data_IF_856546720635
#
_entry.id   IF_856546720635
#
_cell.length_a   1.000
_cell.length_b   1.000
_cell.length_c   1.000
_cell.angle_alpha   90.00
_cell.angle_beta   90.00
_cell.angle_gamma   90.00
#
_symmetry.space_group_name_H-M   'P 1'
#
loop_
_entity.id
_entity.type
_entity.pdbx_description
1 polymer ?
#
# COMPACT_ATOMS: atom_id res chain seq x y z
N UNK A 1 -1.45 54.67 -51.31
CA UNK A 1 -0.26 53.73 -50.75
C UNK A 1 -0.39 52.59 -50.24
N UNK A 2 -1.25 51.51 -49.89
CA UNK A 2 -0.42 50.56 -49.03
C UNK A 2 0.79 50.29 -48.29
N UNK A 3 0.41 49.86 -47.27
CA UNK A 3 1.27 48.43 -47.08
C UNK A 3 1.14 47.92 -45.81
N UNK A 4 0.24 46.51 -46.02
CA UNK A 4 -0.68 45.83 -44.95
C UNK A 4 0.43 44.71 -44.52
N UNK A 5 0.45 44.53 -43.17
CA UNK A 5 1.72 43.83 -42.59
C UNK A 5 1.23 42.62 -42.50
N UNK A 6 2.32 41.71 -42.73
CA UNK A 6 3.21 40.55 -43.86
C UNK A 6 2.31 38.95 -43.15
N UNK A 7 0.97 39.48 -42.34
CA UNK A 7 0.29 37.86 -42.00
C UNK A 7 -0.56 37.49 -43.65
N UNK A 8 -0.67 37.61 -44.33
CA UNK A 8 -1.65 37.66 -45.81
C UNK A 8 -0.91 37.25 -46.89
N UNK A 9 0.02 37.14 -47.09
CA UNK A 9 0.86 36.87 -48.59
C UNK A 9 0.56 35.30 -48.65
N UNK A 10 0.14 34.21 -48.63
CA UNK A 10 0.13 32.87 -49.23
C UNK A 10 0.94 32.07 -48.74
N UNK A 11 0.76 30.92 -47.83
CA UNK A 11 -0.27 29.62 -48.49
C UNK A 11 -0.18 28.85 -49.43
N UNK A 12 0.33 27.03 -48.72
CA UNK A 12 0.10 25.78 -49.55
C UNK A 12 0.98 25.88 -50.34
N UNK A 13 1.85 24.62 -50.26
CA UNK A 13 1.84 23.44 -50.42
C UNK A 13 3.70 22.85 -50.45
N UNK A 14 3.30 21.23 -50.12
CA UNK A 14 4.21 20.32 -50.21
C UNK A 14 5.54 20.15 -50.80
N UNK A 15 6.91 20.27 -50.37
CA UNK A 15 7.04 18.29 -50.66
C UNK A 15 8.54 18.20 -49.63
N UNK A 16 8.38 17.04 -48.78
CA UNK A 16 9.04 15.91 -48.67
C UNK A 16 10.29 16.33 -48.15
N UNK A 17 10.68 15.73 -47.10
CA UNK A 17 11.83 14.63 -46.84
C UNK A 17 13.15 15.45 -45.58
N UNK A 18 12.85 15.06 -44.14
CA UNK A 18 13.97 14.97 -43.83
C UNK A 18 13.13 14.58 -41.70
N UNK A 19 12.73 13.22 -42.16
CA UNK A 19 12.24 12.64 -41.10
C UNK A 19 13.24 11.51 -40.25
N UNK A 20 14.10 11.98 -40.31
CA UNK A 20 15.19 11.49 -39.77
C UNK A 20 16.17 11.80 -38.56
N UNK A 21 16.28 13.17 -38.70
CA UNK A 21 16.73 13.97 -37.24
C UNK A 21 15.75 14.24 -36.31
N UNK A 22 14.84 14.37 -36.25
CA UNK A 22 13.64 14.89 -34.79
C UNK A 22 13.37 13.55 -33.84
N UNK A 23 14.01 12.46 -34.40
CA UNK A 23 13.16 11.41 -33.42
C UNK A 23 13.59 10.82 -32.24
N UNK A 24 14.45 11.46 -31.49
CA UNK A 24 15.26 10.82 -30.54
C UNK A 24 15.90 11.95 -29.17
N UNK A 25 14.96 13.54 -29.49
CA UNK A 25 15.18 13.90 -28.26
C UNK A 25 14.27 14.89 -27.65
N UNK A 26 13.11 14.06 -28.12
CA UNK A 26 11.84 14.43 -27.56
C UNK A 26 10.97 13.88 -26.32
N UNK A 27 11.31 12.85 -25.64
CA UNK A 27 11.12 11.56 -24.54
C UNK A 27 11.59 11.75 -23.38
N UNK A 28 11.60 12.77 -22.17
CA UNK A 28 12.30 12.96 -21.29
C UNK A 28 10.94 12.41 -20.66
N UNK A 29 11.18 11.09 -19.58
CA UNK A 29 10.47 11.48 -18.42
C UNK A 29 10.55 12.88 -17.73
N UNK A 30 8.56 13.05 -17.35
CA UNK A 30 8.44 14.72 -16.74
C UNK A 30 8.77 14.67 -15.52
N UNK A 31 8.98 15.02 -15.04
CA UNK A 31 9.40 15.70 -13.56
C UNK A 31 8.64 14.98 -12.87
N UNK A 32 9.10 14.33 -11.80
CA UNK A 32 8.15 13.53 -10.72
C UNK A 32 6.37 13.94 -9.92
N UNK A 33 7.16 15.57 -9.50
CA UNK A 33 6.13 16.18 -9.39
C UNK A 33 5.47 16.48 -10.09
N UNK A 34 5.57 16.52 -11.46
CA UNK A 34 4.64 17.21 -12.46
C UNK A 34 3.99 16.00 -12.77
N UNK A 35 4.39 15.53 -13.38
CA UNK A 35 4.02 13.65 -13.35
C UNK A 35 2.68 13.37 -12.41
N UNK A 36 3.49 13.89 -10.79
CA UNK A 36 1.71 13.19 -10.08
C UNK A 36 1.08 14.32 -10.33
N UNK A 37 1.01 15.45 -10.11
CA UNK A 37 0.14 16.89 -10.58
C UNK A 37 -0.88 16.49 -11.61
N UNK A 38 -0.30 15.67 -13.04
CA UNK A 38 -0.70 15.57 -14.36
C UNK A 38 -1.59 14.70 -14.04
N UNK A 39 -1.36 13.63 -13.81
CA UNK A 39 -2.02 11.99 -12.67
C UNK A 39 -3.24 12.59 -12.49
N UNK A 40 -2.99 13.80 -11.10
CA UNK A 40 -4.12 14.25 -10.04
C UNK A 40 -5.55 15.02 -10.65
N UNK A 41 -4.60 15.49 -11.76
CA UNK A 41 -5.74 16.33 -12.81
C UNK A 41 -6.23 15.24 -13.79
N UNK A 42 -6.27 14.25 -14.04
CA UNK A 42 -6.94 13.68 -14.79
C UNK A 42 -6.06 13.07 -16.61
N UNK A 43 -4.63 14.35 -16.35
CA UNK A 43 -4.25 13.57 -17.90
C UNK A 43 -3.61 12.20 -17.67
N UNK A 44 -3.17 11.55 -19.07
CA UNK A 44 -2.30 10.56 -19.57
C UNK A 44 -1.22 10.92 -19.12
N UNK A 45 -0.46 10.20 -18.09
CA UNK A 45 0.76 10.13 -17.69
C UNK A 45 1.40 8.75 -18.12
N UNK A 46 2.02 8.41 -19.15
CA UNK A 46 2.70 7.43 -19.51
C UNK A 46 3.63 6.98 -18.03
N UNK A 47 3.41 5.89 -17.05
CA UNK A 47 4.62 5.74 -16.49
C UNK A 47 5.85 4.30 -16.63
N UNK A 48 5.34 4.20 -17.96
CA UNK A 48 6.40 2.84 -18.47
C UNK A 48 7.99 3.96 -18.57
N UNK A 49 7.70 5.20 -18.32
CA UNK A 49 9.77 6.32 -18.37
C UNK A 49 9.95 6.34 -17.32
N UNK A 50 9.27 5.91 -15.95
CA UNK A 50 10.09 5.82 -14.49
C UNK A 50 10.58 3.73 -14.44
N UNK A 51 11.51 3.60 -14.72
CA UNK A 51 11.98 2.08 -14.86
C UNK A 51 12.26 1.94 -13.66
N UNK A 52 13.10 2.41 -13.15
CA UNK A 52 14.13 2.50 -11.85
C UNK A 52 12.94 2.21 -10.34
N UNK A 53 12.98 1.48 -9.59
CA UNK A 53 12.39 1.31 -8.23
C UNK A 53 12.77 2.59 -7.49
N UNK A 54 13.55 3.56 -7.80
CA UNK A 54 14.03 4.88 -7.19
C UNK A 54 13.21 5.74 -7.33
N UNK A 55 12.78 6.26 -8.82
CA UNK A 55 12.04 6.81 -9.79
C UNK A 55 10.24 6.48 -9.07
N UNK A 56 10.14 5.38 -9.04
CA UNK A 56 8.84 4.95 -9.05
C UNK A 56 8.38 5.56 -7.39
N UNK A 57 9.69 4.76 -6.83
CA UNK A 57 9.40 5.63 -5.29
C UNK A 57 9.28 7.23 -5.15
N UNK A 58 10.19 8.05 -5.55
CA UNK A 58 9.56 9.61 -5.94
C UNK A 58 8.49 9.49 -6.03
N UNK A 59 8.56 9.17 -7.13
CA UNK A 59 6.19 9.42 -7.20
C UNK A 59 5.44 9.40 -6.42
N UNK A 60 5.45 8.14 -5.74
CA UNK A 60 4.43 7.60 -4.34
C UNK A 60 4.97 8.67 -3.41
N UNK A 61 6.23 8.97 -2.74
CA UNK A 61 6.61 9.86 -1.84
C UNK A 61 5.65 11.40 -2.15
N UNK A 62 6.32 11.91 -3.85
CA UNK A 62 6.07 13.38 -4.23
C UNK A 62 4.45 13.37 -4.46
N UNK A 63 3.57 12.11 -4.71
CA UNK A 63 2.15 11.83 -4.48
C UNK A 63 1.52 11.64 -3.16
N UNK A 64 2.40 12.18 -2.09
CA UNK A 64 1.82 12.05 -0.83
C UNK A 64 2.00 13.48 -0.60
N UNK A 65 3.47 14.29 -0.75
CA UNK A 65 3.65 15.30 -0.41
C UNK A 65 2.80 16.06 -1.35
N UNK A 66 2.42 16.36 -2.12
CA UNK A 66 1.77 16.99 -3.01
C UNK A 66 0.28 17.26 -2.56
N UNK A 67 -0.28 16.47 -2.08
CA UNK A 67 -1.86 15.84 -0.98
C UNK A 67 -1.87 15.90 -0.09
N UNK A 68 -0.83 17.03 0.63
CA UNK A 68 -0.78 17.40 1.99
C UNK A 68 -2.57 17.47 2.55
N UNK A 69 -2.47 16.31 3.47
CA UNK A 69 -3.72 16.49 4.03
C UNK A 69 -4.98 15.82 3.16
N UNK A 70 -5.06 15.81 2.18
CA UNK A 70 -6.03 15.17 1.48
C UNK A 70 -5.76 13.47 1.12
N UNK A 71 -5.55 12.61 1.91
CA UNK A 71 -5.39 11.12 1.64
C UNK A 71 -6.41 10.31 1.16
N UNK A 72 -7.54 10.83 0.47
CA UNK A 72 -8.30 10.42 -0.31
C UNK A 72 -7.77 10.61 -2.16
N UNK A 73 -7.86 11.76 -2.03
CA UNK A 73 -7.20 11.60 -3.68
C UNK A 73 -5.56 11.64 -3.54
N UNK A 74 -4.97 11.35 -3.00
CA UNK A 74 -3.83 10.51 -2.71
C UNK A 74 -4.20 8.89 -3.16
N UNK A 75 -4.92 8.39 -2.40
CA UNK A 75 -5.27 7.43 -2.76
C UNK A 75 -6.39 6.78 -4.20
N UNK A 76 -6.65 7.75 -4.64
CA UNK A 76 -7.12 8.18 -6.13
C UNK A 76 -6.27 8.17 -6.78
N UNK A 77 -5.46 8.92 -6.94
CA UNK A 77 -4.11 9.03 -7.68
C UNK A 77 -3.39 8.01 -7.75
N UNK A 78 -2.76 6.85 -6.76
CA UNK A 78 -1.96 5.80 -6.23
C UNK A 78 -3.17 4.55 -7.27
N UNK A 79 -4.42 4.18 -6.94
CA UNK A 79 -5.07 3.60 -7.71
C UNK A 79 -5.51 4.08 -9.39
N UNK A 80 -5.05 5.02 -9.64
CA UNK A 80 -4.90 5.47 -11.28
C UNK A 80 -3.18 5.25 -11.33
N UNK A 81 -2.78 5.16 -11.10
CA UNK A 81 -0.83 4.98 -11.76
C UNK A 81 -0.92 3.50 -11.53
N UNK A 82 -1.79 2.54 -10.66
CA UNK A 82 -1.91 1.25 -10.80
C UNK A 82 -2.54 0.63 -12.08
N UNK A 83 -3.58 1.20 -12.48
CA UNK A 83 -3.96 0.89 -13.64
C UNK A 83 -3.50 1.28 -14.79
N UNK A 84 -3.25 2.83 -14.83
CA UNK A 84 -2.02 3.13 -16.52
C UNK A 84 -0.84 2.82 -16.44
N UNK A 85 -0.49 2.52 -15.08
CA UNK A 85 1.23 2.24 -14.83
C UNK A 85 1.73 1.03 -15.39
N UNK A 86 1.16 0.28 -14.89
CA UNK A 86 1.62 -1.28 -14.28
C UNK A 86 1.08 -2.62 -15.31
N UNK A 87 1.23 -2.29 -16.20
CA UNK A 87 0.54 -3.16 -17.55
C UNK A 87 1.77 -3.80 -18.10
N UNK A 88 3.16 -3.45 -17.74
CA UNK A 88 3.96 -4.24 -18.04
C UNK A 88 4.11 -5.20 -17.00
N UNK A 89 4.33 -6.46 -17.16
CA UNK A 89 4.57 -7.54 -16.37
C UNK A 89 5.96 -7.51 -15.85
N UNK A 90 6.57 -6.96 -15.93
CA UNK A 90 7.98 -6.79 -15.20
C UNK A 90 7.25 -5.59 -13.54
N UNK A 91 6.39 -4.94 -13.63
CA UNK A 91 5.79 -4.01 -12.65
C UNK A 91 5.20 -5.06 -11.98
N UNK A 92 4.82 -6.01 -12.20
CA UNK A 92 3.63 -6.74 -11.17
C UNK A 92 4.05 -6.65 -9.77
N UNK A 93 5.27 -6.85 -9.85
CA UNK A 93 5.50 -7.18 -7.89
C UNK A 93 5.40 -5.49 -7.27
N UNK A 94 5.81 -4.49 -8.22
CA UNK A 94 5.51 -3.07 -7.46
C UNK A 94 4.32 -2.76 -7.47
N UNK A 95 3.60 -3.15 -8.76
CA UNK A 95 1.93 -3.06 -8.61
C UNK A 95 1.21 -3.24 -7.15
N UNK A 96 1.96 -4.33 -6.82
CA UNK A 96 1.42 -5.33 -5.67
C UNK A 96 1.63 -4.32 -4.09
N UNK A 97 3.07 -4.08 -4.13
CA UNK A 97 3.20 -3.32 -3.19
C UNK A 97 2.89 -1.87 -2.85
N UNK A 98 2.22 -1.62 -3.92
CA UNK A 98 1.35 -0.13 -4.21
C UNK A 98 -0.02 -0.62 -3.54
N UNK A 99 -0.71 -1.71 -4.41
CA UNK A 99 -2.30 -2.23 -4.10
C UNK A 99 -2.18 -2.56 -2.79
N UNK A 100 -1.46 -3.18 -1.77
CA UNK A 100 -1.04 -3.23 -0.33
C UNK A 100 -1.14 -1.88 -0.09
N UNK A 101 -0.12 -0.85 -0.52
CA UNK A 101 0.06 0.60 0.22
C UNK A 101 -1.66 0.97 0.48
N UNK A 102 -2.38 1.32 -0.71
CA UNK A 102 -3.03 1.46 -1.03
C UNK A 102 -4.41 1.22 0.37
N UNK A 103 -4.03 -0.31 0.59
CA UNK A 103 -5.46 -0.99 1.21
C UNK A 103 -5.11 -0.62 2.61
N UNK A 104 -3.74 -0.37 2.79
CA UNK A 104 -3.44 0.56 4.22
C UNK A 104 -3.71 1.54 4.48
N UNK A 105 -3.60 2.54 3.54
CA UNK A 105 -4.47 3.80 3.83
C UNK A 105 -5.69 4.05 4.07
N UNK A 106 -6.49 2.98 2.93
CA UNK A 106 -7.87 3.09 3.46
C UNK A 106 -8.18 2.30 4.07
N UNK A 107 -7.97 1.76 5.23
CA UNK A 107 -7.88 1.23 6.53
C UNK A 107 -7.29 2.01 7.22
N UNK A 108 -6.63 3.12 7.44
CA UNK A 108 -6.34 3.90 8.28
C UNK A 108 -6.96 5.19 8.45
N UNK A 109 -7.80 5.47 7.17
CA UNK A 109 -8.88 6.66 7.10
C UNK A 109 -10.02 6.76 8.16
N UNK A 110 -10.87 5.69 8.33
CA UNK A 110 -11.98 5.28 9.23
C UNK A 110 -11.62 5.58 10.49
N UNK A 111 -10.39 5.31 10.66
CA UNK A 111 -9.60 5.12 12.18
C UNK A 111 -9.66 6.36 12.63
N UNK A 112 -8.52 7.28 11.58
CA UNK A 112 -7.93 8.45 11.85
C UNK A 112 -8.83 9.22 12.50
N UNK A 113 -10.25 9.42 11.29
CA UNK A 113 -10.98 9.99 11.45
C UNK A 113 -12.39 9.71 12.52
N UNK A 114 -12.24 8.78 13.32
CA UNK A 114 -13.42 8.09 14.58
C UNK A 114 -12.13 8.79 15.39
N UNK A 115 -11.23 8.36 15.62
CA UNK A 115 -10.31 8.83 16.73
C UNK A 115 -9.71 10.40 17.08
N UNK A 116 -9.92 11.33 15.92
CA UNK A 116 -9.84 13.18 15.48
C UNK A 116 -11.35 13.29 16.51
N UNK A 117 -12.22 12.84 16.27
CA UNK A 117 -13.41 12.90 16.77
C UNK A 117 -13.66 12.72 18.31
N UNK A 118 -13.42 11.86 18.64
CA UNK A 118 -13.38 10.65 19.26
C UNK A 118 -13.07 11.38 20.97
N UNK A 119 -13.97 11.67 21.60
CA UNK A 119 -13.74 11.74 23.12
C UNK A 119 -12.89 11.17 24.20
N UNK A 120 -12.86 9.45 23.90
CA UNK A 120 -12.06 8.81 24.72
C UNK A 120 -10.85 9.37 25.68
N UNK A 121 -11.22 8.47 26.73
CA UNK A 121 -10.41 9.48 28.29
C UNK A 121 -9.14 8.90 28.09
N UNK A 122 -8.93 7.56 26.88
CA UNK A 122 -7.37 7.64 26.52
C UNK A 122 -6.38 8.36 25.56
N UNK A 123 -7.17 9.23 24.57
CA UNK A 123 -6.66 9.83 24.46
C UNK A 123 -6.13 11.39 24.79
N UNK A 124 -6.80 11.43 26.02
CA UNK A 124 -6.86 12.68 26.99
C UNK A 124 -5.13 12.23 27.81
N UNK A 125 -5.62 10.72 28.16
CA UNK A 125 -4.27 10.60 29.06
C UNK A 125 -2.86 10.26 28.07
N UNK A 126 -3.16 9.48 27.04
CA UNK A 126 -1.92 9.32 25.98
C UNK A 126 -2.56 10.42 24.53
N UNK A 127 -2.80 11.38 24.70
CA UNK A 127 -2.28 12.41 23.51
C UNK A 127 -1.75 11.80 22.22
N UNK A 128 -2.70 11.99 21.20
CA UNK A 128 -1.99 11.55 19.38
C UNK A 128 -0.86 12.68 19.52
N UNK A 129 0.30 11.97 18.67
CA UNK A 129 1.25 12.80 17.99
C UNK A 129 1.16 13.15 17.09
N UNK A 130 0.75 12.72 16.17
CA UNK A 130 0.66 12.50 14.57
C UNK A 130 -0.91 12.10 13.98
N UNK A 131 -1.22 12.45 12.92
CA UNK A 131 -1.96 11.59 12.26
C UNK A 131 -1.69 9.79 12.23
N UNK A 132 -2.67 8.86 12.12
CA UNK A 132 -2.19 7.51 12.19
C UNK A 132 -2.23 7.42 10.26
N UNK A 133 -2.15 8.08 9.49
CA UNK A 133 -2.46 8.08 7.81
C UNK A 133 -1.12 7.91 7.20
N UNK A 134 -0.65 7.14 6.52
CA UNK A 134 0.87 7.27 5.94
C UNK A 134 1.32 6.63 7.44
N UNK A 135 1.35 6.03 8.16
CA UNK A 135 2.01 5.66 9.10
C UNK A 135 2.72 3.72 7.98
N UNK A 136 3.60 3.20 8.80
CA UNK A 136 3.59 1.97 8.41
C UNK A 136 2.51 0.70 8.71
N UNK A 137 2.65 -0.23 8.30
CA UNK A 137 1.65 -0.90 8.79
C UNK A 137 2.13 -1.59 10.48
N UNK A 138 3.45 -1.98 10.51
CA UNK A 138 3.85 -2.00 11.80
C UNK A 138 3.36 -0.73 13.14
N UNK A 139 3.60 0.33 12.41
CA UNK A 139 3.25 1.67 13.30
C UNK A 139 1.64 1.54 13.60
N UNK A 140 1.13 1.23 12.51
CA UNK A 140 -0.34 1.24 12.73
C UNK A 140 -0.92 0.30 13.68
N UNK A 141 -0.19 -1.23 13.56
CA UNK A 141 -0.60 -2.29 14.37
C UNK A 141 -0.30 -1.80 16.30
N UNK A 142 0.88 -1.14 16.46
CA UNK A 142 1.25 -0.81 17.97
C UNK A 142 0.23 0.24 18.23
N UNK A 143 -0.22 1.20 17.36
CA UNK A 143 -1.41 2.10 17.52
C UNK A 143 -2.83 1.48 17.42
N UNK A 144 -3.15 0.68 17.04
CA UNK A 144 -4.30 -0.44 17.00
C UNK A 144 -4.40 -1.01 18.67
N UNK A 145 -2.87 -1.34 18.90
CA UNK A 145 -2.96 -1.90 20.37
C UNK A 145 -2.95 -1.22 21.40
N UNK A 146 -2.69 0.14 21.34
CA UNK A 146 -2.78 0.89 22.41
C UNK A 146 -3.72 1.46 22.58
N UNK A 147 -4.84 2.01 21.58
CA UNK A 147 -5.52 2.86 21.45
C UNK A 147 -7.17 2.02 20.96
N UNK A 148 -7.01 0.68 20.77
CA UNK A 148 -8.30 -0.15 20.47
C UNK A 148 -8.03 -1.36 20.53
N UNK A 149 -7.45 -1.49 21.88
CA UNK A 149 -7.21 -3.01 22.37
C UNK A 149 -8.23 -3.69 22.80
N UNK A 150 -9.76 -3.16 22.63
CA UNK A 150 -10.83 -3.68 22.93
C UNK A 150 -11.31 -3.96 21.84
N UNK A 151 -10.63 -3.72 20.47
CA UNK A 151 -11.38 -4.69 19.08
C UNK A 151 -9.95 -5.48 18.33
N UNK A 152 -9.97 -6.74 19.22
CA UNK A 152 -8.67 -7.47 18.86
C UNK A 152 -8.88 -8.04 17.11
N UNK A 153 -10.54 -7.55 16.15
CA UNK A 153 -10.56 -7.93 14.90
C UNK A 153 -9.72 -7.04 14.33
N UNK A 154 -9.96 -5.75 14.98
CA UNK A 154 -8.83 -4.33 14.38
C UNK A 154 -7.77 -5.05 14.09
N UNK A 155 -6.41 -5.48 15.23
CA UNK A 155 -5.34 -5.29 15.33
C UNK A 155 -4.99 -6.78 14.45
N UNK A 156 -5.78 -7.74 14.06
CA UNK A 156 -5.96 -8.65 13.54
C UNK A 156 -6.05 -8.35 12.01
N UNK A 157 -6.73 -7.55 11.71
CA UNK A 157 -6.62 -7.31 9.71
C UNK A 157 -5.37 -6.48 10.10
N UNK A 158 -5.24 -5.53 10.60
CA UNK A 158 -4.02 -4.66 10.73
C UNK A 158 -2.59 -5.68 10.62
N UNK A 159 -2.72 -6.81 11.35
CA UNK A 159 -1.46 -7.67 11.49
C UNK A 159 -1.51 -8.28 10.23
N UNK A 160 -2.32 -8.70 9.16
CA UNK A 160 -2.33 -9.79 8.46
C UNK A 160 -1.77 -8.87 7.18
N UNK A 161 -1.95 -7.31 7.32
CA UNK A 161 -0.89 -6.85 6.22
C UNK A 161 0.16 -6.83 6.13
N UNK A 162 1.03 -7.27 7.45
CA UNK A 162 2.46 -7.22 7.57
C UNK A 162 2.73 -8.55 6.52
N UNK A 163 3.36 -8.01 5.35
CA UNK A 163 3.92 -9.19 4.32
C UNK A 163 4.96 -9.68 4.64
N UNK A 164 5.45 -9.85 5.42
CA UNK A 164 7.27 -10.78 6.16
C UNK A 164 5.89 -11.68 7.30
N UNK A 165 6.39 -12.58 7.17
CA UNK A 165 5.35 -14.16 7.78
C UNK A 165 6.06 -14.27 9.20
N UNK A 166 8.02 -13.71 9.07
CA UNK A 166 8.30 -14.04 10.05
C UNK A 166 7.95 -13.25 11.48
N UNK A 167 7.92 -11.66 10.77
CA UNK A 167 7.78 -11.00 11.48
C UNK A 167 6.32 -10.68 12.02
N UNK A 168 5.49 -11.19 10.83
CA UNK A 168 4.28 -11.46 11.42
C UNK A 168 3.70 -12.04 12.47
N UNK A 169 4.84 -13.27 12.59
CA UNK A 169 3.80 -14.30 13.53
C UNK A 169 5.09 -14.11 14.97
N UNK A 170 5.84 -13.22 15.05
CA UNK A 170 6.90 -12.40 16.21
C UNK A 170 5.76 -11.80 17.04
N UNK A 171 5.39 -10.84 16.27
CA UNK A 171 4.30 -9.60 16.51
C UNK A 171 3.09 -10.63 17.19
N UNK A 172 2.53 -11.63 16.27
CA UNK A 172 1.22 -12.05 17.11
C UNK A 172 1.58 -13.16 18.18
N UNK A 173 2.89 -13.21 18.13
CA UNK A 173 3.09 -14.00 19.38
C UNK A 173 4.01 -12.77 21.05
N UNK A 174 3.90 -11.77 20.51
CA UNK A 174 4.27 -10.76 21.24
C UNK A 174 3.50 -10.14 22.07
N UNK A 175 2.17 -9.78 21.73
CA UNK A 175 0.80 -9.65 22.40
C UNK A 175 0.20 -10.25 22.66
N UNK A 176 -0.42 -10.70 23.79
CA UNK A 176 -1.63 -11.58 24.70
C UNK A 176 -2.75 -11.71 24.19
N UNK A 177 -3.03 -10.28 23.17
CA UNK A 177 -4.02 -10.08 21.96
C UNK A 177 -4.59 -11.21 21.30
N UNK A 178 -5.65 -12.10 21.66
CA UNK A 178 -6.91 -12.75 20.99
C UNK A 178 -5.80 -13.18 19.65
N UNK A 179 -4.50 -13.04 18.80
CA UNK A 179 -4.27 -13.58 17.71
C UNK A 179 -3.67 -14.97 17.69
N UNK A 180 -4.06 -16.06 18.31
CA UNK A 180 -4.30 -17.05 17.86
C UNK A 180 -4.03 -18.06 16.77
N UNK A 181 -5.49 -17.26 15.83
CA UNK A 181 -5.55 -17.74 14.64
C UNK A 181 -4.48 -17.16 13.66
N UNK A 182 -4.06 -15.69 14.06
CA UNK A 182 -2.39 -15.42 12.89
C UNK A 182 -1.58 -16.41 13.36
N UNK A 183 -1.57 -16.56 14.43
CA UNK A 183 -0.56 -17.90 14.88
C UNK A 183 -0.12 -19.03 14.08
N UNK A 184 -1.34 -19.44 14.47
CA UNK A 184 -1.72 -20.82 13.85
C UNK A 184 -1.78 -20.99 12.33
N UNK A 185 -2.20 -19.68 11.52
CA UNK A 185 -2.28 -19.48 10.05
C UNK A 185 -0.63 -18.88 9.35
N UNK A 186 0.44 -18.62 10.16
CA UNK A 186 1.97 -18.34 9.80
C UNK A 186 2.25 -19.84 10.17
N UNK A 187 2.13 -20.47 11.03
CA UNK A 187 2.61 -21.87 11.60
C UNK A 187 2.62 -23.28 10.46
N UNK A 188 1.31 -22.92 10.10
CA UNK A 188 0.71 -23.91 8.87
C UNK A 188 1.62 -23.30 8.00
N UNK A 189 1.53 -22.02 7.06
CA UNK A 189 1.88 -21.59 5.91
C UNK A 189 3.84 -22.10 5.91
N UNK A 190 4.48 -21.97 7.15
CA UNK A 190 5.81 -22.18 7.22
C UNK A 190 5.63 -23.83 7.50
N UNK A 191 4.75 -24.53 7.49
CA UNK A 191 4.76 -25.79 7.37
C UNK A 191 5.78 -26.56 8.82
N UNK A 192 5.51 -25.58 10.06
CA UNK A 192 6.07 -26.11 11.12
C UNK A 192 5.31 -27.25 12.14
N UNK A 193 5.28 -28.12 11.95
CA UNK A 193 4.45 -29.04 12.60
C UNK A 193 4.92 -28.84 14.44
N UNK A 194 6.38 -29.06 14.10
CA UNK A 194 6.33 -28.57 16.36
C UNK A 194 6.24 -27.66 16.84
N UNK A 195 6.70 -26.85 16.24
CA UNK A 195 5.72 -25.40 16.81
C UNK A 195 4.26 -25.66 16.74
N UNK A 196 3.45 -25.89 15.94
CA UNK A 196 2.45 -25.57 16.22
C UNK A 196 2.05 -26.30 17.04
N UNK A 197 2.59 -27.83 17.05
CA UNK A 197 1.75 -28.68 18.16
C UNK A 197 2.42 -28.41 19.90
N UNK A 198 3.43 -27.67 19.60
CA UNK A 198 3.80 -27.08 21.19
C UNK A 198 2.97 -25.49 21.25
N UNK A 199 2.73 -25.26 20.95
CA UNK A 199 1.49 -23.90 20.49
C UNK A 199 0.47 -24.28 21.26
N UNK A 200 0.06 -25.25 20.58
CA UNK A 200 -1.43 -25.71 20.70
C UNK A 200 -1.78 -26.34 21.87
N UNK A 201 -0.60 -26.99 22.67
CA UNK A 201 -0.58 -27.41 23.99
C UNK A 201 -0.89 -26.34 25.26
N UNK A 202 -0.16 -25.27 24.19
CA UNK A 202 -0.06 -23.86 25.59
C UNK A 202 -1.74 -23.59 25.50
N UNK A 203 -2.14 -23.67 24.44
CA UNK A 203 -4.16 -22.88 24.43
C UNK A 203 -4.85 -23.76 25.35
N UNK A 204 -5.82 -23.13 26.22
CA UNK A 204 -6.57 -23.22 27.09
C UNK A 204 -7.46 -24.69 26.19
N UNK A 205 -7.84 -25.86 26.96
CA UNK A 205 -8.29 -26.98 26.17
C UNK A 205 -10.03 -26.38 26.22
N UNK A 206 -10.62 -26.78 25.08
CA UNK A 206 -12.00 -26.54 24.66
C UNK A 206 -12.53 -25.00 24.52
N UNK A 207 -11.20 -24.26 23.90
CA UNK A 207 -11.59 -23.27 23.05
C UNK A 207 -11.50 -23.13 22.32
N UNK A 208 -12.09 -22.26 21.28
CA UNK A 208 -12.37 -22.26 20.14
C UNK A 208 -10.87 -22.32 19.14
N UNK A 209 -9.74 -21.81 19.68
CA UNK A 209 -8.56 -21.54 19.54
C UNK A 209 -7.49 -22.77 19.27
N UNK A 210 -8.17 -23.66 20.86
CA UNK A 210 -7.21 -24.43 20.59
C UNK A 210 -7.76 -25.60 19.86
N UNK A 211 -9.42 -26.07 19.24
CA UNK A 211 -9.94 -26.72 18.44
C UNK A 211 -9.33 -26.28 16.91
N UNK A 212 -9.54 -25.30 16.55
CA UNK A 212 -8.33 -24.40 15.31
C UNK A 212 -7.30 -25.10 15.31
N UNK A 213 -6.53 -25.54 16.48
CA UNK A 213 -5.10 -25.27 16.09
C UNK A 213 -4.59 -27.00 16.05
N UNK A 214 -5.96 -28.14 16.65
CA UNK A 214 -5.99 -29.40 16.31
C UNK A 214 -6.65 -29.29 14.89
N UNK A 215 -7.73 -29.27 14.46
CA UNK A 215 -8.06 -28.80 12.76
C UNK A 215 -6.69 -29.12 12.05
N UNK A 216 -5.93 -27.94 12.33
CA UNK A 216 -4.77 -27.51 11.54
C UNK A 216 -3.59 -28.64 11.34
N UNK A 217 -3.46 -29.32 13.05
CA UNK A 217 -2.61 -30.03 12.83
C UNK A 217 -3.10 -31.67 12.47
N UNK A 218 -4.36 -31.78 12.08
CA UNK A 218 -5.14 -33.33 11.39
C UNK A 218 -5.31 -32.73 9.87
N UNK A 219 -5.28 -31.61 9.70
CA UNK A 219 -5.21 -31.58 8.36
C UNK A 219 -4.65 -32.13 7.07
N UNK A 220 -5.59 -33.24 6.57
CA UNK A 220 -4.51 -34.52 6.01
C UNK A 220 -3.80 -33.50 4.38
N UNK A 221 -4.33 -32.43 3.84
CA UNK A 221 -3.73 -31.76 2.95
C UNK A 221 -2.60 -30.81 3.28
N UNK A 222 -2.38 -30.81 4.31
CA UNK A 222 -1.25 -30.01 4.97
C UNK A 222 -0.04 -30.67 4.70
N UNK A 223 1.38 -30.72 4.18
CA UNK A 223 2.33 -31.30 3.88
C UNK A 223 3.64 -30.48 4.92
N UNK A 224 3.74 -31.19 5.70
CA UNK A 224 4.38 -30.67 7.46
C UNK A 224 5.89 -30.91 6.64
N UNK A 225 6.78 -30.16 7.34
CA UNK A 225 8.57 -30.00 7.18
C UNK A 225 8.62 -31.31 8.05
N UNK A 226 9.17 -32.10 8.09
CA UNK A 226 9.73 -33.26 9.39
C UNK A 226 10.80 -32.66 10.29
#
# INVERSE_FOLDING_TARGET
>A
MHIVSISTILGSKQNIGNYSAVRHDRYRAPDVKEAVRRLLKGDPVSLEWYRSKEEKMQLLDAAIDIVDGNVILAVQALKKCVRSGFSDPMLMADAAIVTDYISLLERQMPINIADDQSKNAIFTAFPKNASLVGKPVIATYYYCCLYHYDDPQLSCRILRAVSDADQRLKLAEKYDVCEFQIVIECLVAQRDRARLSTYASKLTPHTPDAYKALAALNNSGTKWKN
#
